data_IF_069707090832
#
_entry.id   IF_069707090832
#
_cell.length_a   1.000
_cell.length_b   1.000
_cell.length_c   1.000
_cell.angle_alpha   90.00
_cell.angle_beta   90.00
_cell.angle_gamma   90.00
#
_symmetry.space_group_name_H-M   'P 1'
#
loop_
_entity.id
_entity.type
_entity.pdbx_description
1 polymer ?
#
# COMPACT_ATOMS: atom_id res chain seq x y z
N UNK A 1 1.56 -12.78 -15.28
CA UNK A 1 1.58 -14.13 -15.93
C UNK A 1 -0.51 -13.87 -16.43
N UNK A 2 -0.69 -14.42 -17.34
CA UNK A 2 -2.14 -13.93 -18.74
C UNK A 2 -2.92 -13.80 -17.59
N UNK A 3 -4.41 -13.12 -17.23
CA UNK A 3 -5.95 -13.04 -16.71
C UNK A 3 -5.87 -14.40 -15.82
N UNK A 4 -6.95 -14.33 -14.85
CA UNK A 4 -7.31 -15.74 -14.40
C UNK A 4 -5.85 -16.47 -13.73
N UNK A 5 -4.92 -16.46 -13.92
CA UNK A 5 -4.02 -17.42 -13.27
C UNK A 5 -3.48 -17.05 -11.93
N UNK A 6 -4.17 -16.63 -11.07
CA UNK A 6 -4.12 -16.36 -9.58
C UNK A 6 -2.80 -15.32 -9.52
N UNK A 7 -1.92 -14.25 -9.96
CA UNK A 7 -1.29 -13.74 -10.11
C UNK A 7 -1.31 -12.82 -8.59
N UNK A 8 -2.62 -12.67 -8.01
CA UNK A 8 -2.80 -11.67 -6.76
C UNK A 8 -2.65 -12.81 -5.68
N UNK A 9 -3.11 -13.77 -6.00
CA UNK A 9 -2.92 -14.85 -4.64
C UNK A 9 -1.41 -14.93 -4.55
N UNK A 10 -0.47 -15.40 -5.36
CA UNK A 10 1.45 -14.96 -5.58
C UNK A 10 1.62 -14.39 -4.74
N UNK A 11 0.83 -12.70 -5.11
CA UNK A 11 1.28 -11.80 -4.34
C UNK A 11 1.27 -11.78 -2.89
N UNK A 12 -0.40 -11.96 -2.28
CA UNK A 12 -1.02 -12.26 -0.75
C UNK A 12 0.26 -13.46 -0.21
N UNK A 13 0.49 -14.39 -0.91
CA UNK A 13 1.61 -15.53 -0.12
C UNK A 13 2.72 -14.96 -0.30
N UNK A 14 3.58 -14.33 -0.99
CA UNK A 14 4.36 -13.59 -1.06
C UNK A 14 4.62 -12.66 0.00
N UNK A 15 4.13 -11.83 0.29
CA UNK A 15 3.71 -10.78 1.21
C UNK A 15 3.55 -11.37 3.08
N UNK A 16 2.42 -12.67 2.82
CA UNK A 16 2.93 -13.64 4.02
C UNK A 16 3.82 -14.03 4.34
N UNK A 17 4.56 -14.59 3.32
CA UNK A 17 6.16 -15.72 3.61
C UNK A 17 7.42 -14.61 4.04
N UNK A 18 7.22 -12.69 3.33
CA UNK A 18 8.51 -12.42 3.86
C UNK A 18 8.14 -11.16 4.68
N UNK A 19 7.14 -11.60 5.97
CA UNK A 19 7.00 -11.20 7.18
C UNK A 19 7.83 -11.65 8.02
N UNK A 20 8.59 -12.26 8.05
CA UNK A 20 10.16 -12.71 8.66
C UNK A 20 10.74 -11.56 9.27
N UNK A 21 11.24 -10.71 10.37
CA UNK A 21 11.79 -9.64 10.70
C UNK A 21 11.49 -8.69 10.62
N UNK A 22 10.12 -8.41 11.27
CA UNK A 22 9.33 -6.61 11.02
C UNK A 22 10.11 -6.04 9.64
N UNK A 23 10.78 -6.11 8.85
CA UNK A 23 10.08 -5.59 7.07
C UNK A 23 9.26 -5.56 7.12
N UNK A 24 8.30 -4.16 6.67
CA UNK A 24 7.25 -4.37 5.82
C UNK A 24 7.64 -4.50 4.36
N UNK A 25 6.05 -5.33 3.62
CA UNK A 25 5.70 -5.48 2.70
C UNK A 25 5.06 -4.41 1.68
N UNK A 26 5.31 -3.65 0.88
CA UNK A 26 4.47 -2.67 0.29
C UNK A 26 4.02 -3.38 -0.58
N UNK A 27 3.19 -3.14 -1.36
CA UNK A 27 2.26 -3.69 -2.50
C UNK A 27 1.46 -2.10 -3.32
N UNK A 28 2.50 -1.79 -4.17
CA UNK A 28 2.08 -1.07 -4.88
C UNK A 28 0.68 -1.26 -6.00
N UNK A 29 -0.12 -0.19 -6.96
CA UNK A 29 -0.29 -0.61 -8.10
C UNK A 29 -0.99 0.47 -8.70
N UNK A 30 -1.49 0.80 -9.83
CA UNK A 30 -1.32 2.18 -10.69
C UNK A 30 -2.50 2.82 -10.27
N UNK A 31 -3.60 2.14 -9.99
CA UNK A 31 -5.07 2.65 -9.14
C UNK A 31 -5.97 2.66 -8.07
N UNK A 32 -6.32 3.47 -7.79
CA UNK A 32 -6.86 3.36 -6.23
C UNK A 32 -7.97 1.77 -6.63
N UNK A 33 -8.86 1.87 -7.61
CA UNK A 33 -9.24 0.38 -8.18
C UNK A 33 -8.30 -1.11 -7.81
N UNK A 34 -7.12 -0.72 -8.17
CA UNK A 34 -6.14 -2.15 -8.17
C UNK A 34 -5.63 -2.03 -7.02
N UNK A 35 -5.81 -1.38 -5.81
CA UNK A 35 -5.34 -1.32 -4.52
C UNK A 35 -6.69 -2.14 -3.47
N UNK A 36 -7.18 -1.69 -4.33
CA UNK A 36 -9.34 -1.76 -3.75
C UNK A 36 -9.31 -3.59 -4.04
N UNK A 37 -8.41 -4.19 -5.00
CA UNK A 37 -8.84 -5.31 -5.45
C UNK A 37 -8.15 -6.57 -4.87
N UNK A 38 -6.76 -5.82 -4.20
CA UNK A 38 -5.91 -6.12 -3.52
C UNK A 38 -6.57 -6.40 -2.19
N UNK A 39 -7.11 -5.45 -1.65
CA UNK A 39 -6.75 -5.42 -0.66
C UNK A 39 -8.80 -6.14 -0.14
N UNK A 40 -9.63 -6.29 -0.53
CA UNK A 40 -10.81 -7.16 -1.10
C UNK A 40 -10.25 -8.78 -0.66
N UNK A 41 -9.29 -9.03 -1.31
CA UNK A 41 -8.68 -10.62 -1.20
C UNK A 41 -8.10 -10.68 -0.49
N UNK A 42 -7.21 -10.12 0.30
CA UNK A 42 -6.40 -9.90 1.92
C UNK A 42 -7.45 -10.34 2.93
N UNK A 43 -8.52 -9.43 2.74
CA UNK A 43 -9.78 -9.67 3.52
C UNK A 43 -10.61 -10.47 3.53
N UNK A 44 -10.97 -11.11 2.99
CA UNK A 44 -11.06 -12.16 3.11
C UNK A 44 -10.42 -13.21 3.01
N UNK A 45 -9.47 -13.34 3.29
CA UNK A 45 -8.05 -13.95 3.85
C UNK A 45 -7.48 -13.90 5.25
N UNK A 46 -8.67 -13.12 6.00
CA UNK A 46 -8.17 -12.92 7.45
C UNK A 46 -7.10 -12.06 7.56
N UNK A 47 -5.94 -11.82 6.52
CA UNK A 47 -4.49 -11.12 6.56
C UNK A 47 -4.97 -9.72 6.98
N UNK A 48 -4.01 -9.32 8.30
CA UNK A 48 -3.95 -8.15 8.42
C UNK A 48 -3.00 -7.25 7.57
N UNK A 49 -3.88 -6.06 6.88
CA UNK A 49 -2.95 -4.96 6.33
C UNK A 49 -3.31 -3.30 6.44
N UNK A 50 -3.01 -2.47 6.02
CA UNK A 50 -3.32 -0.94 6.70
C UNK A 50 -2.76 -0.62 4.89
N UNK A 51 -4.17 0.12 4.09
CA UNK A 51 -3.89 1.01 2.85
C UNK A 51 -3.35 2.77 3.11
N UNK A 52 -2.36 3.07 2.21
CA UNK A 52 -1.91 4.56 2.66
C UNK A 52 -2.60 4.92 1.00
N UNK A 53 -3.41 6.16 1.52
CA UNK A 53 -3.84 6.94 0.30
C UNK A 53 -3.78 8.33 0.55
N UNK A 54 -4.26 8.90 -0.56
CA UNK A 54 -4.02 10.75 -0.42
C UNK A 54 -5.78 11.19 0.23
N UNK A 55 -5.37 11.69 0.60
CA UNK A 55 -7.14 12.49 1.51
C UNK A 55 -7.59 12.85 0.24
N UNK A 56 -7.20 13.63 -0.83
CA UNK A 56 -7.80 13.87 -2.22
C UNK A 56 -8.40 12.78 -2.99
N UNK A 57 -8.08 11.97 -2.60
CA UNK A 57 -8.26 10.74 -3.97
C UNK A 57 -8.96 9.46 -3.12
N UNK A 58 -9.43 9.54 -1.35
CA UNK A 58 -10.93 9.02 -0.81
C UNK A 58 -11.96 8.85 -1.56
N UNK A 59 -12.76 9.65 -2.24
CA UNK A 59 -13.91 9.65 -3.08
C UNK A 59 -13.82 8.58 -3.66
N UNK A 60 -14.60 8.12 -3.32
CA UNK A 60 -15.01 6.41 -4.04
C UNK A 60 -15.01 5.29 -3.09
N UNK A 61 -15.04 5.05 -1.79
CA UNK A 61 -15.27 4.79 -1.02
C UNK A 61 -16.98 3.69 -0.21
N UNK A 62 -18.08 4.03 -1.18
CA UNK A 62 -18.90 4.62 -0.71
C UNK A 62 -19.88 3.30 -1.02
N UNK A 63 -19.70 1.93 -1.22
CA UNK A 63 -20.18 0.49 -1.37
C UNK A 63 -20.25 -0.13 -0.06
N UNK A 64 -21.16 -0.72 0.15
CA UNK A 64 -21.35 -1.24 1.28
C UNK A 64 -20.14 -2.41 1.60
N UNK A 65 -19.86 -3.02 0.76
CA UNK A 65 -18.73 -4.44 0.83
C UNK A 65 -17.13 -3.57 1.74
N UNK A 66 -17.09 -1.90 1.22
CA UNK A 66 -15.81 -1.71 1.94
C UNK A 66 -16.10 -0.50 3.27
N UNK A 67 -17.08 -0.41 3.85
CA UNK A 67 -17.49 -0.66 4.95
C UNK A 67 -16.16 -0.95 6.29
N UNK A 68 -16.07 -2.59 6.07
CA UNK A 68 -15.31 -2.80 7.03
C UNK A 68 -13.42 -2.84 6.67
N UNK A 69 -13.26 -2.38 5.41
CA UNK A 69 -12.36 -2.21 4.64
C UNK A 69 -11.69 -0.50 4.87
N UNK A 70 -12.83 0.37 5.41
CA UNK A 70 -12.62 1.81 5.41
C UNK A 70 -11.40 1.47 6.89
N UNK A 71 -11.88 0.56 7.61
CA UNK A 71 -10.92 0.53 9.04
C UNK A 71 -9.39 0.30 8.91
N UNK A 72 -9.04 -0.10 7.79
CA UNK A 72 -7.83 -0.75 7.72
C UNK A 72 -7.03 0.72 6.48
N UNK A 73 -7.61 1.76 6.49
CA UNK A 73 -7.17 3.00 5.80
C UNK A 73 -6.67 4.15 6.36
N UNK A 74 -5.51 4.79 6.19
CA UNK A 74 -4.67 5.78 6.38
C UNK A 74 -4.63 6.40 5.72
N UNK A 75 -5.07 7.84 5.88
CA UNK A 75 -5.23 9.42 4.80
C UNK A 75 -4.28 9.86 5.25
N UNK A 76 -3.84 10.43 4.12
CA UNK A 76 -2.56 11.41 4.43
C UNK A 76 -2.53 12.51 5.04
N UNK A 77 -3.91 12.98 5.35
CA UNK A 77 -3.68 13.94 6.28
C UNK A 77 -3.78 13.20 8.21
N UNK A 78 -3.91 11.97 8.00
CA UNK A 78 -3.44 11.65 9.38
C UNK A 78 -2.11 10.81 9.45
N UNK A 79 -1.13 11.70 8.98
CA UNK A 79 0.46 11.48 8.69
C UNK A 79 0.25 12.95 9.58
N UNK A 80 0.01 13.84 9.29
CA UNK A 80 0.65 15.26 10.15
C UNK A 80 0.01 14.98 11.44
N UNK A 81 0.68 14.34 12.23
CA UNK A 81 0.91 14.40 13.74
C UNK A 81 1.01 12.84 14.77
N UNK A 82 0.68 12.16 13.32
CA UNK A 82 1.19 10.69 13.72
C UNK A 82 2.14 9.41 13.53
N UNK A 83 3.09 9.67 13.86
CA UNK A 83 3.86 8.16 13.52
C UNK A 83 3.26 6.70 12.43
N UNK A 84 3.73 7.02 11.49
CA UNK A 84 3.52 5.66 10.56
C UNK A 84 3.29 4.18 11.55
N UNK A 85 4.16 4.13 12.04
CA UNK A 85 4.40 2.62 13.26
C UNK A 85 3.27 2.93 14.02
N UNK A 86 2.59 3.70 14.48
CA UNK A 86 1.39 3.56 15.47
C UNK A 86 0.24 3.57 14.53
N UNK A 87 -0.50 4.23 13.48
CA UNK A 87 -1.19 3.89 12.89
C UNK A 87 -1.06 2.57 12.12
N UNK A 88 0.23 1.79 11.99
CA UNK A 88 0.39 0.48 11.01
C UNK A 88 -0.40 -0.27 12.25
N UNK A 89 -0.39 -0.07 13.35
CA UNK A 89 -0.90 -1.27 14.22
C UNK A 89 -0.09 -2.80 14.39
N UNK A 90 1.02 -2.65 14.34
CA UNK A 90 1.68 -3.85 14.17
C UNK A 90 1.15 -4.56 12.48
N UNK A 91 0.37 -4.33 11.42
CA UNK A 91 0.22 -4.66 10.59
C UNK A 91 1.31 -4.30 9.55
N UNK A 92 2.04 -5.94 9.16
CA UNK A 92 3.22 -6.12 8.35
C UNK A 92 2.96 -5.54 6.61
N UNK A 93 1.93 -5.22 5.99
CA UNK A 93 1.54 -5.41 4.85
C UNK A 93 0.74 -3.92 4.21
N UNK A 94 1.59 -3.37 3.63
CA UNK A 94 0.34 -1.74 3.34
C UNK A 94 0.66 -1.69 1.87
N UNK A 95 -0.92 -1.38 1.35
CA UNK A 95 -1.59 -1.12 0.18
C UNK A 95 -1.60 -0.20 -0.13
N UNK A 96 -0.83 0.33 -1.56
CA UNK A 96 -1.02 1.82 -1.62
C UNK A 96 -0.70 2.16 -3.39
N UNK A 97 -0.98 3.25 -3.85
CA UNK A 97 -0.71 3.87 -5.20
C UNK A 97 0.29 3.81 -5.69
N UNK A 98 1.25 3.85 -6.66
CA UNK A 98 2.42 4.23 -7.13
C UNK A 98 2.69 5.62 -6.78
N UNK A 99 1.45 6.60 -7.04
CA UNK A 99 1.08 7.62 -6.86
C UNK A 99 1.74 8.49 -5.81
N UNK A 100 1.01 7.47 -4.62
CA UNK A 100 1.33 7.80 -2.98
C UNK A 100 2.91 7.62 -2.47
N UNK A 101 2.58 6.75 -3.22
CA UNK A 101 5.21 6.59 -2.95
C UNK A 101 5.55 7.84 -3.18
N UNK A 102 5.11 8.48 -4.22
CA UNK A 102 5.88 9.68 -4.49
C UNK A 102 4.98 11.06 -3.61
N UNK A 103 4.30 11.02 -2.89
CA UNK A 103 3.78 11.80 -2.53
C UNK A 103 4.72 12.41 -0.42
N UNK A 104 4.52 13.73 -1.10
CA UNK A 104 5.18 14.41 -0.30
C UNK A 104 4.65 14.36 1.09
N UNK A 105 3.70 13.77 1.74
CA UNK A 105 3.18 13.47 2.86
C UNK A 105 4.25 12.44 3.50
N UNK A 106 4.07 11.13 2.82
CA UNK A 106 4.99 10.41 3.22
C UNK A 106 6.71 11.07 3.58
N UNK A 107 6.85 12.12 2.99
CA UNK A 107 8.37 12.59 3.10
C UNK A 107 8.50 13.44 4.71
N UNK A 108 7.49 14.01 4.30
CA UNK A 108 7.13 15.13 5.95
C UNK A 108 6.82 14.04 7.40
N UNK A 109 6.18 12.76 6.74
CA UNK A 109 6.12 11.91 7.98
C UNK A 109 7.06 11.20 8.07
N UNK A 110 8.67 11.47 7.45
CA UNK A 110 9.60 11.16 7.51
C UNK A 110 9.46 8.90 7.90
N UNK A 111 8.50 8.70 7.06
CA UNK A 111 7.59 7.47 6.97
C UNK A 111 8.70 6.16 6.40
N UNK A 112 9.00 6.68 5.30
CA UNK A 112 9.87 5.76 4.67
C UNK A 112 11.32 5.95 5.44
N UNK A 113 11.64 6.45 6.59
CA UNK A 113 13.07 6.93 6.71
C UNK A 113 12.98 5.72 8.09
N UNK A 114 11.92 6.07 9.14
CA UNK A 114 11.28 5.17 10.08
C UNK A 114 11.07 3.87 9.76
N UNK A 115 10.72 3.83 8.52
CA UNK A 115 10.29 2.40 8.28
C UNK A 115 11.15 2.62 6.68
N UNK A 116 11.90 2.17 6.49
CA UNK A 116 12.83 1.73 5.07
C UNK A 116 11.90 0.70 4.25
N UNK A 117 10.90 1.07 3.08
CA UNK A 117 10.61 0.25 2.20
C UNK A 117 11.72 -1.17 1.40
N UNK A 118 11.80 -1.85 2.01
CA UNK A 118 13.18 -3.11 1.76
C UNK A 118 12.17 -3.80 0.58
N UNK A 119 11.01 -3.85 1.20
CA UNK A 119 10.72 -5.35 -0.21
C UNK A 119 9.00 -4.21 -0.69
N UNK A 120 9.36 -4.07 -1.95
CA UNK A 120 8.07 -3.60 -2.68
C UNK A 120 7.61 -4.79 -3.86
N UNK A 121 6.41 -4.93 -3.93
CA UNK A 121 5.72 -5.37 -4.83
C UNK A 121 4.81 -4.54 -5.47
N UNK A 122 4.47 -4.63 -6.94
CA UNK A 122 4.27 -3.95 -8.07
C UNK A 122 3.24 -4.37 -8.96
N UNK A 123 1.75 -4.58 -8.50
CA UNK A 123 0.62 -5.01 -9.44
C UNK A 123 0.64 -4.88 -10.73
N UNK A 124 0.11 -5.63 -11.70
CA UNK A 124 -0.03 -5.12 -13.04
C UNK A 124 0.94 -4.04 -13.35
N UNK A 125 2.52 -4.29 -13.05
CA UNK A 125 3.68 -3.62 -13.55
C UNK A 125 3.96 -4.00 -15.00
N UNK A 126 3.84 -4.38 -16.13
CA UNK A 126 3.53 -4.65 -17.23
C UNK A 126 2.74 -3.35 -17.90
N UNK A 127 1.72 -2.89 -17.59
CA UNK A 127 0.61 -1.82 -17.89
C UNK A 127 1.19 -0.29 -16.87
N UNK A 128 2.44 0.05 -16.35
CA UNK A 128 2.59 0.89 -15.69
C UNK A 128 3.65 0.93 -16.94
N UNK A 129 3.47 3.11 -17.01
CA UNK A 129 4.41 3.64 -17.64
C UNK A 129 5.89 3.48 -17.18
N UNK A 130 6.82 3.36 -18.03
CA UNK A 130 8.36 3.28 -17.14
C UNK A 130 8.62 4.82 -16.23
N UNK A 131 7.99 5.64 -16.80
CA UNK A 131 8.10 7.16 -16.08
C UNK A 131 7.60 7.12 -15.02
N UNK A 132 6.27 5.96 -14.57
CA UNK A 132 5.61 6.55 -13.55
C UNK A 132 6.71 5.27 -12.64
N UNK A 133 7.28 4.60 -12.92
CA UNK A 133 8.33 4.30 -11.96
C UNK A 133 9.48 4.76 -10.86
N UNK A 134 9.41 6.37 -11.85
CA UNK A 134 10.49 7.07 -11.08
C UNK A 134 9.97 7.87 -10.09
N UNK A 135 9.47 7.24 -9.04
CA UNK A 135 9.27 7.80 -8.00
C UNK A 135 9.88 8.26 -7.18
N UNK A 136 10.06 9.73 -6.78
CA UNK A 136 10.99 10.71 -5.96
C UNK A 136 11.04 9.63 -5.10
N UNK A 137 12.26 8.87 -4.35
CA UNK A 137 12.47 8.77 -3.03
C UNK A 137 13.77 9.64 -2.59
N UNK A 138 13.29 10.47 -1.74
CA UNK A 138 13.93 11.26 -1.18
C UNK A 138 15.42 10.46 0.12
N UNK A 139 16.66 10.93 -0.83
CA UNK A 139 18.11 10.94 -0.29
C UNK A 139 18.35 12.13 0.13
N UNK A 140 18.46 11.78 1.73
CA UNK A 140 19.28 13.24 2.67
C UNK A 140 20.45 12.73 2.48
N UNK A 141 21.23 13.77 2.14
CA UNK A 141 23.24 13.52 1.67
C UNK A 141 23.07 14.27 3.31
#
# INVERSE_FOLDING_TARGET
>A
GPPGTGRRTVVTKAAQLWRKGRSLVYIAAQSNIAVKNIAEKLFKKGVNFKIIESKEFHFGWHEHSYIEIETCVIRSDMLDGQSLDRLLGGSEIILTTLRMLSNLVLDKAEALFTIPMEKLVIDEASQINVFEYMVRIPIRV
#
